data_IF_087942526894
#
_entry.id   IF_087942526894
#
_cell.length_a   1.000
_cell.length_b   1.000
_cell.length_c   1.000
_cell.angle_alpha   90.00
_cell.angle_beta   90.00
_cell.angle_gamma   90.00
#
_symmetry.space_group_name_H-M   'P 1'
#
loop_
_entity.id
_entity.type
_entity.pdbx_description
1 polymer ?
#
# COMPACT_ATOMS: atom_id res chain seq x y z
N UNK A 1 -1.48 17.93 29.11
CA UNK A 1 -0.65 16.35 29.22
C UNK A 1 -0.85 15.67 28.31
N UNK A 2 -2.55 15.18 28.54
CA UNK A 2 -3.15 14.04 28.40
C UNK A 2 -3.76 14.40 26.56
N UNK A 3 -3.99 16.24 26.00
CA UNK A 3 -3.97 16.20 24.93
C UNK A 3 -2.57 16.18 24.09
N UNK A 4 -1.39 16.66 24.09
CA UNK A 4 -0.27 16.17 23.93
C UNK A 4 -0.23 14.92 23.54
N UNK A 5 -0.43 14.08 24.41
CA UNK A 5 0.01 12.40 24.36
C UNK A 5 -1.57 12.05 23.47
N UNK A 6 -2.66 12.33 23.33
CA UNK A 6 -3.52 11.92 21.85
C UNK A 6 -2.52 12.17 20.95
N UNK A 7 -2.11 13.67 20.77
CA UNK A 7 -1.59 13.82 19.58
C UNK A 7 -0.50 13.65 19.23
N UNK A 8 -0.07 13.28 20.14
CA UNK A 8 1.61 12.52 19.92
C UNK A 8 1.45 11.32 19.08
N UNK A 9 0.69 10.33 19.67
CA UNK A 9 0.54 9.10 19.01
C UNK A 9 -0.12 8.75 18.09
N UNK A 10 -1.14 10.15 17.65
CA UNK A 10 -1.67 10.60 16.62
C UNK A 10 -0.82 10.72 15.36
N UNK A 11 0.02 11.38 15.85
CA UNK A 11 0.98 11.95 14.61
C UNK A 11 1.97 10.56 14.82
N UNK A 12 2.23 9.76 15.17
CA UNK A 12 3.25 8.90 15.12
C UNK A 12 2.57 7.78 14.38
N UNK A 13 1.10 7.23 14.19
CA UNK A 13 0.27 6.97 13.71
C UNK A 13 0.17 7.17 12.24
N UNK A 14 -0.25 8.65 11.84
CA UNK A 14 0.14 9.54 10.53
C UNK A 14 1.21 9.05 9.63
N UNK A 15 2.37 9.53 10.39
CA UNK A 15 3.93 9.07 10.04
C UNK A 15 3.76 7.98 9.41
N UNK A 16 3.23 6.74 10.30
CA UNK A 16 3.19 5.24 9.63
C UNK A 16 2.41 5.30 8.26
N UNK A 17 1.11 5.72 8.16
CA UNK A 17 0.44 5.80 6.93
C UNK A 17 1.65 6.49 5.82
N UNK A 18 2.03 7.84 6.42
CA UNK A 18 2.50 8.35 5.00
C UNK A 18 3.98 7.42 4.52
N UNK A 19 5.04 6.34 5.81
CA UNK A 19 5.76 5.66 5.25
C UNK A 19 5.45 4.71 4.54
N UNK A 20 3.94 4.15 4.88
CA UNK A 20 3.33 3.11 3.60
C UNK A 20 3.15 3.51 2.66
N UNK A 21 2.73 4.70 2.49
CA UNK A 21 2.71 5.40 0.69
C UNK A 21 3.67 5.60 0.38
N UNK A 22 4.94 6.12 0.95
CA UNK A 22 6.12 5.93 0.28
C UNK A 22 6.73 4.50 0.17
N UNK A 23 6.51 3.30 0.82
CA UNK A 23 7.32 2.46 0.71
C UNK A 23 6.23 1.70 -0.99
N UNK A 24 4.84 1.94 -0.94
CA UNK A 24 4.13 1.48 -2.01
C UNK A 24 4.89 1.39 -3.02
N UNK A 25 4.96 2.98 -3.10
CA UNK A 25 5.13 3.90 -4.21
C UNK A 25 7.24 3.19 -4.62
N UNK A 26 7.79 3.17 -3.77
CA UNK A 26 8.88 2.60 -4.06
C UNK A 26 9.28 0.87 -4.59
N UNK A 27 8.46 0.14 -3.90
CA UNK A 27 7.89 -0.80 -4.35
C UNK A 27 7.49 -1.10 -5.57
N UNK A 28 6.53 -0.58 -6.16
CA UNK A 28 5.86 -0.25 -7.08
C UNK A 28 6.82 -0.09 -8.34
N UNK A 29 7.24 0.65 -8.40
CA UNK A 29 8.90 1.16 -9.05
C UNK A 29 9.67 -0.45 -9.25
N UNK A 30 10.06 -1.08 -8.37
CA UNK A 30 11.00 -2.20 -7.97
C UNK A 30 10.07 -3.20 -9.04
N UNK A 31 8.78 -3.38 -8.84
CA UNK A 31 8.00 -4.30 -9.17
C UNK A 31 8.11 -4.03 -10.78
N UNK A 32 7.90 -2.86 -11.63
CA UNK A 32 8.49 -2.57 -12.96
C UNK A 32 9.69 -2.71 -13.19
N UNK A 33 10.53 -2.48 -12.47
CA UNK A 33 11.72 -2.67 -12.81
C UNK A 33 12.39 -4.23 -12.98
N UNK A 34 11.81 -5.02 -12.39
CA UNK A 34 11.72 -6.72 -12.38
C UNK A 34 10.77 -7.23 -13.17
N UNK A 35 10.05 -6.25 -13.92
CA UNK A 35 8.90 -7.14 -14.74
C UNK A 35 9.59 -6.86 -15.97
N UNK A 36 10.15 -5.58 -16.47
CA UNK A 36 10.68 -5.20 -17.69
C UNK A 36 12.24 -6.12 -17.75
N UNK A 37 13.10 -6.07 -17.03
CA UNK A 37 14.07 -7.27 -16.36
C UNK A 37 13.70 -8.77 -17.03
N UNK A 38 12.50 -9.00 -16.69
CA UNK A 38 12.07 -10.47 -16.95
C UNK A 38 11.43 -10.21 -18.79
N UNK A 39 10.71 -9.34 -18.76
CA UNK A 39 10.35 -9.45 -20.52
C UNK A 39 12.08 -8.95 -21.46
N UNK A 40 12.23 -8.66 -20.92
CA UNK A 40 14.15 -8.67 -21.42
C UNK A 40 14.78 -10.04 -21.57
N UNK A 41 14.88 -10.40 -20.63
CA UNK A 41 14.98 -11.75 -20.72
C UNK A 41 14.29 -12.23 -21.82
N UNK A 42 13.11 -12.85 -21.37
CA UNK A 42 12.03 -13.71 -22.40
C UNK A 42 12.55 -13.21 -23.67
N UNK A 43 12.97 -11.63 -24.26
CA UNK A 43 13.25 -11.26 -25.68
C UNK A 43 14.60 -12.30 -25.59
N UNK A 44 15.37 -11.97 -25.05
CA UNK A 44 16.73 -12.44 -25.12
C UNK A 44 17.04 -14.18 -25.75
N UNK A 45 16.45 -14.80 -24.70
CA UNK A 45 16.03 -16.17 -24.70
C UNK A 45 15.43 -16.57 -25.84
N UNK A 46 14.19 -15.82 -26.20
CA UNK A 46 13.81 -16.18 -27.56
C UNK A 46 14.58 -16.52 -28.79
N UNK A 47 15.34 -14.94 -28.66
CA UNK A 47 16.47 -15.08 -30.22
C UNK A 47 17.41 -16.27 -29.69
N UNK A 48 17.92 -16.46 -28.63
CA UNK A 48 19.02 -17.72 -28.66
C UNK A 48 18.42 -18.92 -28.94
N UNK A 49 17.45 -19.07 -28.24
CA UNK A 49 16.76 -20.07 -28.55
C UNK A 49 16.61 -20.50 -29.90
N UNK A 50 16.52 -19.34 -31.08
CA UNK A 50 15.72 -19.85 -32.64
C UNK A 50 17.05 -19.90 -32.83
N UNK A 51 18.77 -19.40 -32.59
CA UNK A 51 19.75 -19.87 -33.15
C UNK A 51 20.24 -21.21 -32.39
N UNK A 52 19.68 -22.09 -31.99
CA UNK A 52 20.28 -23.18 -31.53
C UNK A 52 21.39 -23.36 -30.64
N UNK A 53 21.08 -22.63 -29.79
CA UNK A 53 22.12 -21.77 -28.44
C UNK A 53 21.43 -22.41 -27.23
N UNK A 54 22.37 -22.87 -26.30
CA UNK A 54 21.57 -23.11 -24.80
C UNK A 54 21.85 -21.63 -23.79
N UNK A 55 20.83 -21.28 -23.49
CA UNK A 55 20.40 -19.99 -23.14
C UNK A 55 20.46 -20.24 -21.76
N UNK A 56 21.06 -20.95 -21.24
CA UNK A 56 21.14 -21.41 -19.26
C UNK A 56 21.55 -20.41 -18.37
N UNK A 57 22.33 -19.72 -18.50
CA UNK A 57 22.56 -18.60 -17.74
C UNK A 57 21.63 -17.22 -17.77
N UNK A 58 21.00 -17.11 -18.78
CA UNK A 58 19.47 -16.44 -19.08
C UNK A 58 18.16 -16.85 -18.82
N UNK A 59 17.87 -18.13 -18.80
CA UNK A 59 16.91 -18.38 -17.74
C UNK A 59 16.98 -18.33 -16.43
N UNK A 60 18.41 -18.77 -16.03
CA UNK A 60 18.52 -18.77 -14.39
C UNK A 60 18.26 -17.00 -13.80
N UNK A 61 18.81 -16.32 -14.68
CA UNK A 61 19.08 -14.82 -14.06
C UNK A 61 17.41 -14.36 -14.49
N UNK A 62 16.49 -14.65 -14.77
CA UNK A 62 15.07 -14.80 -15.30
C UNK A 62 14.34 -15.59 -14.20
N UNK A 63 14.86 -16.20 -13.59
CA UNK A 63 14.25 -17.13 -12.20
C UNK A 63 14.71 -16.50 -11.40
N UNK A 64 16.01 -15.66 -11.14
CA UNK A 64 16.09 -14.99 -9.72
C UNK A 64 15.33 -13.77 -10.07
N UNK A 65 14.55 -13.46 -10.69
CA UNK A 65 14.10 -12.23 -11.14
C UNK A 65 12.99 -12.18 -11.31
N UNK A 66 12.07 -13.04 -11.03
CA UNK A 66 10.82 -13.87 -10.82
C UNK A 66 10.89 -14.19 -9.23
N UNK A 67 11.77 -14.99 -8.96
CA UNK A 67 12.23 -14.93 -7.40
C UNK A 67 12.17 -13.21 -6.83
N UNK A 68 13.13 -12.74 -7.29
CA UNK A 68 12.73 -11.26 -6.47
C UNK A 68 11.39 -10.57 -6.73
N UNK A 69 10.70 -10.34 -7.70
CA UNK A 69 9.22 -9.51 -8.02
C UNK A 69 8.29 -10.97 -6.68
N UNK A 70 8.57 -11.91 -6.65
CA UNK A 70 7.64 -12.85 -5.70
C UNK A 70 7.81 -12.07 -4.22
N UNK A 71 8.86 -11.81 -3.74
CA UNK A 71 9.18 -11.40 -2.96
C UNK A 71 8.52 -9.89 -2.48
N UNK A 72 7.96 -9.44 -3.51
CA UNK A 72 7.47 -8.10 -3.13
C UNK A 72 6.13 -8.21 -3.71
N UNK A 73 5.74 -9.25 -4.79
CA UNK A 73 4.10 -9.03 -4.53
C UNK A 73 3.85 -10.40 -5.06
N UNK A 74 2.58 -11.49 -5.05
CA UNK A 74 2.20 -12.37 -4.87
C UNK A 74 1.89 -12.58 -6.53
N UNK A 75 2.46 -13.36 -7.12
CA UNK A 75 2.46 -13.70 -8.28
C UNK A 75 2.24 -15.22 -8.66
N UNK A 76 1.74 -15.41 -9.89
CA UNK A 76 1.63 -16.76 -10.69
C UNK A 76 2.34 -16.60 -11.99
N UNK A 77 3.25 -17.73 -12.25
CA UNK A 77 4.31 -17.58 -13.49
C UNK A 77 3.32 -18.65 -14.55
N UNK A 78 3.34 -18.31 -15.76
CA UNK A 78 3.48 -19.80 -16.69
C UNK A 78 3.58 -19.75 -17.60
N UNK A 79 4.54 -20.81 -18.21
CA UNK A 79 5.65 -20.79 -19.52
C UNK A 79 4.95 -20.82 -20.57
N UNK A 80 4.91 -20.13 -21.90
CA UNK A 80 4.32 -20.21 -22.70
C UNK A 80 5.42 -20.03 -23.88
N UNK A 81 5.58 -21.02 -25.09
CA UNK A 81 6.53 -21.14 -25.93
C UNK A 81 8.05 -20.34 -25.63
N UNK A 82 8.40 -20.71 -24.59
CA UNK A 82 9.97 -20.55 -23.84
C UNK A 82 9.65 -19.53 -23.39
N UNK A 83 8.63 -18.46 -23.08
CA UNK A 83 8.35 -17.23 -22.57
C UNK A 83 8.16 -17.66 -21.20
N UNK A 84 8.31 -16.42 -19.98
CA UNK A 84 7.73 -16.75 -19.02
C UNK A 84 6.48 -15.58 -19.18
N UNK A 85 5.09 -15.84 -18.87
CA UNK A 85 3.98 -15.00 -18.52
C UNK A 85 3.62 -14.83 -16.82
N UNK A 86 3.84 -13.57 -16.75
CA UNK A 86 3.91 -13.20 -14.92
C UNK A 86 2.41 -12.67 -14.73
N UNK A 87 1.30 -12.99 -14.11
CA UNK A 87 -0.20 -13.07 -13.24
C UNK A 87 1.00 -12.55 -12.05
N UNK A 88 -0.35 -11.12 -11.07
CA UNK A 88 -0.81 -11.16 -10.10
C UNK A 88 -1.73 -12.41 -9.98
N UNK A 89 -1.84 -12.67 -8.33
CA UNK A 89 -2.62 -13.51 -7.85
C UNK A 89 -4.26 -13.20 -7.92
N UNK A 90 -4.77 -12.04 -8.78
CA UNK A 90 -6.28 -11.78 -8.93
C UNK A 90 -6.28 -11.55 -10.64
N UNK A 91 -4.96 -12.34 -11.17
CA UNK A 91 -5.24 -12.58 -12.96
C UNK A 91 -4.96 -11.74 -13.53
N UNK A 92 -4.58 -10.78 -13.07
CA UNK A 92 -3.90 -9.53 -13.65
C UNK A 92 -2.91 -9.57 -14.40
N UNK A 93 -2.07 -9.73 -15.92
CA UNK A 93 -0.89 -9.72 -16.11
C UNK A 93 -0.05 -8.61 -15.70
N UNK A 94 1.23 -9.02 -15.42
CA UNK A 94 2.59 -7.86 -15.36
C UNK A 94 3.33 -8.22 -16.76
N UNK A 95 3.40 -9.23 -16.40
CA UNK A 95 4.58 -9.80 -17.93
C UNK A 95 3.41 -10.55 -18.93
N UNK A 96 3.44 -10.11 -20.36
CA UNK A 96 2.86 -11.16 -21.11
C UNK A 96 3.99 -11.44 -22.39
N UNK A 97 4.91 -12.45 -22.33
CA UNK A 97 5.76 -12.91 -23.06
C UNK A 97 7.25 -11.40 -22.90
N UNK A 98 7.18 -10.85 -24.04
CA UNK A 98 8.11 -10.17 -24.10
C UNK A 98 7.56 -8.29 -23.60
N UNK A 99 6.34 -8.19 -23.38
CA UNK A 99 5.56 -6.63 -22.99
C UNK A 99 5.06 -6.99 -21.76
N UNK A 100 5.11 -5.54 -20.82
CA UNK A 100 4.83 -5.33 -19.60
C UNK A 100 3.77 -4.42 -19.05
N UNK A 101 2.54 -4.98 -18.18
CA UNK A 101 2.05 -3.46 -17.87
C UNK A 101 3.31 -3.37 -16.46
N UNK A 102 2.22 -1.69 -15.89
CA UNK A 102 3.01 -1.29 -14.94
C UNK A 102 2.48 -1.11 -13.56
N UNK A 103 2.50 -1.00 -12.48
CA UNK A 103 2.37 -0.41 -11.16
C UNK A 103 2.56 0.96 -10.96
N UNK A 104 1.57 1.68 -10.85
CA UNK A 104 1.58 3.06 -10.24
C UNK A 104 1.05 2.83 -9.15
N UNK A 105 1.01 4.11 -8.00
CA UNK A 105 0.75 4.57 -7.06
C UNK A 105 -0.25 5.63 -7.57
N UNK A 106 -1.49 5.85 -6.80
CA UNK A 106 -2.09 7.30 -6.79
C UNK A 106 -2.67 7.64 -5.86
N UNK A 107 -3.16 8.92 -5.05
CA UNK A 107 -3.98 9.63 -4.25
C UNK A 107 -5.27 8.49 -4.60
N UNK A 108 -5.51 8.05 -3.22
CA UNK A 108 -7.39 7.76 -3.02
C UNK A 108 -8.23 8.70 -3.14
N UNK A 109 -9.21 8.58 -4.00
CA UNK A 109 -10.80 9.36 -4.24
C UNK A 109 -11.09 9.66 -3.36
N UNK A 110 -11.05 8.61 -2.23
CA UNK A 110 -11.62 8.74 -1.11
C UNK A 110 -11.24 9.31 -0.10
N UNK A 111 -9.93 8.95 0.16
CA UNK A 111 -8.85 9.47 1.22
C UNK A 111 -7.71 10.18 0.51
N UNK A 112 -7.27 11.29 0.42
CA UNK A 112 -6.62 11.74 0.07
C UNK A 112 -4.37 11.32 0.64
N UNK A 113 -4.92 11.40 2.04
CA UNK A 113 -3.77 10.88 2.82
C UNK A 113 -3.15 9.54 2.40
N UNK A 114 -4.21 8.58 1.67
CA UNK A 114 -3.61 7.39 1.28
C UNK A 114 -3.30 7.16 -0.08
N UNK A 115 -2.25 6.47 -0.58
CA UNK A 115 -1.88 5.65 -1.71
C UNK A 115 -2.46 4.68 -2.00
N UNK A 116 -3.10 4.20 -3.13
CA UNK A 116 -3.59 3.81 -4.05
C UNK A 116 -3.08 2.91 -4.73
N UNK A 117 -2.84 1.40 -4.99
CA UNK A 117 -1.92 0.50 -5.65
C UNK A 117 -2.86 0.30 -7.15
N UNK A 118 -2.56 1.10 -8.24
CA UNK A 118 -3.01 0.88 -9.77
C UNK A 118 -2.27 -0.02 -10.52
N UNK A 119 -2.98 -0.60 -11.41
CA UNK A 119 -2.35 -1.22 -12.67
C UNK A 119 -2.51 -0.68 -13.89
N UNK A 120 -1.79 -0.44 -14.48
CA UNK A 120 -2.02 0.67 -15.97
C UNK A 120 -1.83 -0.32 -16.82
N UNK A 121 -2.16 -0.80 -18.08
CA UNK A 121 -2.02 -1.53 -19.10
C UNK A 121 -2.40 -0.79 -20.59
N UNK A 122 -1.74 0.42 -20.33
CA UNK A 122 -1.83 1.18 -21.26
C UNK A 122 -2.95 2.35 -21.31
N UNK A 123 -3.79 1.28 -21.85
CA UNK A 123 -5.24 2.02 -22.57
C UNK A 123 -6.40 2.23 -21.03
N UNK A 124 -6.27 1.34 -20.10
CA UNK A 124 -6.60 1.11 -18.54
C UNK A 124 -6.13 1.09 -17.42
N UNK A 125 -6.51 2.01 -16.46
CA UNK A 125 -6.15 2.19 -15.64
C UNK A 125 -7.13 1.00 -14.11
N UNK A 126 -6.64 0.03 -13.47
CA UNK A 126 -7.46 -0.66 -12.51
C UNK A 126 -6.97 -0.62 -11.23
N UNK A 127 -7.32 -0.16 -10.35
CA UNK A 127 -7.14 0.30 -8.75
C UNK A 127 -7.48 -1.60 -8.69
N UNK A 128 -5.96 -1.91 -7.72
CA UNK A 128 -5.66 -3.78 -7.87
C UNK A 128 -5.40 -3.40 -6.00
N UNK A 129 -5.65 -2.07 -5.17
CA UNK A 129 -5.17 -1.87 -3.55
C UNK A 129 -5.55 -2.89 -3.39
N UNK A 130 -6.64 -3.67 -3.30
CA UNK A 130 -7.69 -4.43 -2.13
C UNK A 130 -7.63 -6.16 -2.83
N UNK A 131 -7.03 -6.11 -4.39
CA UNK A 131 -6.77 -7.48 -4.44
C UNK A 131 -5.40 -7.66 -4.52
N UNK A 132 -4.42 -7.03 -4.48
CA UNK A 132 -2.94 -7.59 -4.55
C UNK A 132 -2.92 -8.29 -3.34
N UNK A 133 -2.15 -9.25 -3.50
CA UNK A 133 -1.95 -10.16 -2.41
C UNK A 133 -0.53 -10.93 -2.48
N UNK A 134 0.32 -11.29 -1.50
CA UNK A 134 1.56 -11.66 -1.04
C UNK A 134 2.56 -10.86 -1.29
N UNK A 135 4.08 -12.02 -1.09
CA UNK A 135 4.66 -10.47 -0.62
C UNK A 135 4.62 -9.14 0.08
N UNK A 136 5.69 -8.10 0.17
CA UNK A 136 5.91 -7.20 1.07
C UNK A 136 4.50 -6.48 0.90
N UNK A 137 4.78 -5.95 -0.56
CA UNK A 137 3.37 -5.14 -0.95
C UNK A 137 1.63 -5.47 -0.12
N UNK A 138 1.50 -6.57 -0.87
CA UNK A 138 0.33 -7.49 0.25
C UNK A 138 0.73 -6.99 1.86
N UNK A 139 1.40 -7.34 2.33
CA UNK A 139 1.72 -7.13 3.64
C UNK A 139 1.54 -5.83 3.93
N UNK A 140 1.96 -5.33 3.36
CA UNK A 140 1.84 -3.63 3.65
C UNK A 140 0.58 -2.82 3.78
N UNK A 141 -0.28 -3.26 2.28
CA UNK A 141 -1.69 -3.02 2.48
C UNK A 141 -2.48 -3.87 3.75
N UNK A 142 -2.33 -5.03 3.98
CA UNK A 142 -3.15 -5.80 4.79
C UNK A 142 -2.55 -4.80 6.32
N UNK A 143 -1.49 -4.92 6.89
CA UNK A 143 -0.88 -3.94 8.11
C UNK A 143 -1.58 -2.63 8.08
N UNK A 144 -1.38 -1.79 7.10
CA UNK A 144 -2.66 -0.31 6.98
C UNK A 144 -4.26 -0.47 7.22
N UNK A 145 -5.06 -1.55 6.73
CA UNK A 145 -5.95 -2.00 6.79
C UNK A 145 -6.18 -2.41 7.88
N UNK A 146 -6.17 -3.71 8.58
CA UNK A 146 -6.06 -4.56 9.25
C UNK A 146 -5.57 -3.76 11.58
N UNK A 147 -4.87 -3.21 10.79
CA UNK A 147 -3.68 -2.70 12.62
C UNK A 147 -4.00 -0.99 12.12
N UNK A 148 -3.55 -0.33 11.30
CA UNK A 148 -3.05 0.82 11.52
C UNK A 148 -4.17 1.32 11.58
N UNK A 149 -5.05 1.71 10.16
CA UNK A 149 -6.51 2.53 10.33
C UNK A 149 -7.62 2.14 11.65
N UNK A 150 -7.77 0.44 11.77
CA UNK A 150 -8.46 0.48 13.56
C UNK A 150 -7.92 1.11 14.37
N UNK A 151 -6.37 1.31 14.63
CA UNK A 151 -5.93 1.66 15.59
C UNK A 151 -6.34 3.19 15.88
N UNK A 152 -5.91 4.04 14.48
CA UNK A 152 -6.73 5.27 14.14
C UNK A 152 -7.74 5.74 14.56
N UNK A 153 -8.74 5.10 14.02
CA UNK A 153 -10.30 5.02 14.43
C UNK A 153 -10.28 4.54 16.28
N UNK A 154 -9.71 4.06 16.58
CA UNK A 154 -9.74 3.88 18.03
C UNK A 154 -9.23 5.05 18.59
N UNK A 155 -8.04 5.38 18.55
CA UNK A 155 -7.28 6.60 19.02
C UNK A 155 -8.40 8.07 18.98
N UNK A 156 -9.19 8.00 17.82
CA UNK A 156 -9.99 8.92 17.66
C UNK A 156 -10.81 8.72 18.88
N UNK A 157 -12.22 7.60 18.18
CA UNK A 157 -13.25 7.10 19.49
C UNK A 157 -13.15 7.55 20.96
N UNK A 158 -11.89 6.80 21.47
CA UNK A 158 -10.80 7.86 23.03
C UNK A 158 -11.34 8.57 23.34
N UNK A 159 -10.61 9.45 22.21
CA UNK A 159 -10.33 11.00 22.67
C UNK A 159 -11.24 11.77 22.44
N UNK A 160 -12.64 11.29 21.93
CA UNK A 160 -13.94 11.93 21.76
C UNK A 160 -14.65 11.30 22.70
N UNK A 161 -14.66 10.31 23.69
CA UNK A 161 -15.20 9.79 24.86
C UNK A 161 -14.79 10.82 25.63
N UNK A 162 -13.31 10.80 26.07
CA UNK A 162 -12.82 11.42 27.18
C UNK A 162 -13.38 12.74 26.72
N UNK A 163 -13.22 13.31 25.65
CA UNK A 163 -13.37 15.22 25.79
C UNK A 163 -14.79 15.09 26.02
N UNK A 164 -15.52 14.47 25.68
CA UNK A 164 -17.33 14.46 26.04
C UNK A 164 -17.74 14.39 27.34
N UNK A 165 -16.99 13.47 27.82
CA UNK A 165 -17.17 13.09 29.28
C UNK A 165 -16.66 13.76 30.52
N UNK A 166 -15.78 14.64 30.04
CA UNK A 166 -14.93 15.62 30.70
C UNK A 166 -16.25 16.83 30.85
N UNK A 167 -16.15 17.16 29.12
CA UNK A 167 -17.02 18.50 29.00
C UNK A 167 -17.94 18.94 29.20
N UNK A 168 -18.59 17.51 29.60
CA UNK A 168 -20.36 17.34 30.54
C UNK A 168 -20.10 17.46 31.88
N UNK A 169 -19.28 16.84 32.05
CA UNK A 169 -19.47 17.20 33.93
C UNK A 169 -18.64 18.43 34.44
N UNK A 170 -18.24 18.93 33.50
CA UNK A 170 -17.81 20.61 33.88
C UNK A 170 -18.97 21.44 33.54
N UNK A 171 -19.37 21.32 32.36
CA UNK A 171 -21.14 21.94 32.34
C UNK A 171 -21.86 22.04 33.57
N UNK A 172 -21.77 20.85 34.07
CA UNK A 172 -22.81 20.76 35.54
C UNK A 172 -22.23 21.32 36.88
N UNK A 173 -21.23 21.80 36.41
CA UNK A 173 -20.37 22.78 37.92
C UNK A 173 -20.79 24.20 37.43
N UNK A 174 -20.63 24.74 38.84
CA UNK A 174 -20.27 26.29 38.95
C UNK A 174 -18.55 26.45 38.92
N UNK A 175 -17.81 27.10 38.42
CA UNK A 175 -16.57 27.95 39.01
C UNK A 175 -16.56 28.88 40.03
N UNK A 176 -15.24 29.23 39.95
CA UNK A 176 -14.93 29.76 41.48
C UNK A 176 -15.66 31.18 41.55
N UNK A 177 -15.73 31.68 40.56
CA UNK A 177 -16.85 32.97 40.30
C UNK A 177 -18.31 33.23 40.28
N UNK A 178 -18.60 32.04 39.91
CA UNK A 178 -20.20 31.63 40.02
C UNK A 178 -20.72 31.08 39.14
N UNK A 179 -19.76 31.57 37.79
CA UNK A 179 -20.05 31.28 36.37
C UNK A 179 -21.14 29.81 36.37
N UNK A 180 -21.22 29.36 35.04
CA UNK A 180 -21.30 27.34 34.07
C UNK A 180 -20.16 27.29 33.98
N UNK A 181 -19.40 26.38 34.51
CA UNK A 181 -18.55 25.46 34.16
C UNK A 181 -18.24 24.88 32.63
N UNK A 182 -16.80 26.47 31.98
CA UNK A 182 -16.75 26.55 30.29
C UNK A 182 -16.28 25.05 30.10
N UNK A 183 -16.00 24.41 28.61
CA UNK A 183 -15.43 23.55 28.04
C UNK A 183 -13.87 23.79 28.33
N UNK A 184 -13.08 22.41 28.32
CA UNK A 184 -12.04 22.06 28.52
C UNK A 184 -11.43 21.55 27.42
N UNK A 185 -12.42 21.15 26.81
CA UNK A 185 -11.63 20.16 25.31
C UNK A 185 -12.57 20.98 23.85
N UNK A 186 -11.72 20.95 23.18
CA UNK A 186 -12.43 21.82 21.57
C UNK A 186 -13.71 20.68 21.65
N UNK A 187 -14.97 21.01 21.37
CA UNK A 187 -16.18 20.46 20.58
C UNK A 187 -15.40 20.23 19.29
N UNK A 188 -16.40 18.39 19.08
CA UNK A 188 -16.07 17.69 18.27
C UNK A 188 -16.48 18.20 17.06
N UNK A 189 -17.16 19.01 16.76
CA UNK A 189 -17.56 19.68 15.57
C UNK A 189 -16.90 20.97 15.04
N UNK A 190 -16.04 21.29 15.81
CA UNK A 190 -15.18 22.37 15.59
C UNK A 190 -13.89 21.82 15.20
N UNK A 191 -13.36 21.42 14.17
CA UNK A 191 -12.34 21.75 13.15
C UNK A 191 -11.43 23.45 13.42
#
# INVERSE_FOLDING_TARGET
ALSKRFNTIAAQLNQQNTNINGNLSSMATQVNNLTATIANYNDQISRVSSLQGSPNDLLDKRNEAVRQLSNLVGVDVVEREGNLDVYLKNGQSLVLGKTTNTLETVNSPTDPTRSNLVLNRGTTKIDITNSVSGGEIGGLITYRNDVLEPALNELGRVALVVADRINSQLAQGIDKNGDFGATLFNDINNA
#
